data_IF_493261830925
#
_entry.id   IF_493261830925
#
_cell.length_a   1.000
_cell.length_b   1.000
_cell.length_c   1.000
_cell.angle_alpha   90.00
_cell.angle_beta   90.00
_cell.angle_gamma   90.00
#
_symmetry.space_group_name_H-M   'P 1'
#
loop_
_entity.id
_entity.type
_entity.pdbx_description
1 polymer ?
#
# COMPACT_ATOMS: atom_id res chain seq x y z
N UNK A 1 -33.96 -32.08 -2.09
CA UNK A 1 -32.53 -31.71 -2.70
C UNK A 1 -31.71 -30.63 -2.75
N UNK A 2 -31.64 -29.62 -1.70
CA UNK A 2 -31.52 -28.33 -1.49
C UNK A 2 -30.49 -28.14 -0.45
N UNK A 3 -30.10 -28.66 0.17
CA UNK A 3 -28.88 -27.72 0.97
C UNK A 3 -27.57 -27.69 0.31
N UNK A 4 -26.50 -28.33 -0.29
CA UNK A 4 -25.02 -28.49 -0.48
C UNK A 4 -24.99 -27.24 -1.47
N UNK A 5 -25.86 -27.16 -2.08
CA UNK A 5 -26.01 -25.65 -3.30
C UNK A 5 -25.80 -24.49 -2.65
N UNK A 6 -26.24 -23.99 -1.63
CA UNK A 6 -25.96 -22.64 -0.73
C UNK A 6 -24.91 -22.40 -0.06
N UNK A 7 -24.29 -23.29 0.92
CA UNK A 7 -22.54 -23.57 1.06
C UNK A 7 -21.85 -23.17 0.46
N UNK A 8 -22.11 -23.74 -1.26
CA UNK A 8 -20.73 -23.73 -2.21
C UNK A 8 -20.95 -22.24 -2.79
N UNK A 9 -22.24 -21.25 -2.82
CA UNK A 9 -22.64 -19.72 -3.27
C UNK A 9 -21.95 -19.17 -1.88
N UNK A 10 -21.89 -19.64 -0.56
CA UNK A 10 -21.56 -18.73 0.65
C UNK A 10 -20.14 -18.66 0.59
N UNK A 11 -19.25 -20.22 0.07
CA UNK A 11 -18.13 -20.00 0.21
C UNK A 11 -17.46 -19.09 -1.40
N UNK A 12 -17.84 -19.06 -2.05
CA UNK A 12 -17.32 -18.15 -3.47
C UNK A 12 -17.65 -16.69 -2.88
N UNK A 13 -18.25 -15.80 -1.98
CA UNK A 13 -18.33 -15.36 -1.41
C UNK A 13 -17.43 -14.20 -1.20
N UNK A 14 -16.51 -15.87 0.20
CA UNK A 14 -15.20 -15.18 1.17
C UNK A 14 -13.81 -14.58 0.02
N UNK A 15 -14.11 -14.87 -1.00
CA UNK A 15 -12.81 -14.68 -1.63
C UNK A 15 -12.04 -13.37 -2.55
N UNK A 16 -13.44 -12.83 -3.33
CA UNK A 16 -13.27 -11.45 -3.88
C UNK A 16 -13.22 -9.81 -3.51
N UNK A 17 -13.15 -10.16 -2.33
CA UNK A 17 -12.54 -8.46 -2.18
C UNK A 17 -11.52 -8.47 -0.91
N UNK A 18 -10.41 -9.02 -1.33
CA UNK A 18 -9.42 -8.97 -0.52
C UNK A 18 -8.16 -8.30 -1.40
N UNK A 19 -8.03 -7.32 -1.74
CA UNK A 19 -6.78 -6.80 -2.21
C UNK A 19 -5.79 -7.13 -2.17
N UNK A 20 -4.99 -7.67 -3.25
CA UNK A 20 -3.57 -8.29 -2.94
C UNK A 20 -2.67 -7.67 -1.86
N UNK A 21 -2.04 -8.53 -0.89
CA UNK A 21 -1.61 -7.60 0.15
C UNK A 21 -0.24 -7.15 -0.07
N UNK A 22 0.21 -6.49 -1.61
CA UNK A 22 1.24 -5.78 -1.77
C UNK A 22 1.71 -4.75 -0.88
N UNK A 23 3.23 -4.57 -0.56
CA UNK A 23 3.65 -4.13 0.31
C UNK A 23 3.38 -3.74 1.76
N UNK A 24 3.34 -4.76 2.96
CA UNK A 24 3.10 -4.62 4.29
C UNK A 24 5.09 -4.72 4.67
N UNK A 25 5.69 -4.58 3.79
CA UNK A 25 7.03 -4.68 3.89
C UNK A 25 7.46 -3.45 4.29
N UNK A 26 8.32 -2.91 5.74
CA UNK A 26 8.50 -1.96 6.53
C UNK A 26 9.74 -1.42 5.74
N UNK A 27 9.28 -0.17 5.06
CA UNK A 27 10.35 0.46 4.11
C UNK A 27 11.39 0.81 4.59
N UNK A 28 12.77 1.89 4.43
CA UNK A 28 13.58 1.83 4.98
C UNK A 28 14.10 3.40 3.66
N UNK A 29 14.27 4.35 4.24
CA UNK A 29 15.37 5.16 3.59
C UNK A 29 16.43 4.87 2.61
N UNK A 30 16.45 4.75 1.21
CA UNK A 30 17.69 4.30 0.49
C UNK A 30 19.24 4.96 1.14
N UNK A 31 18.94 6.21 1.61
CA UNK A 31 20.24 6.60 1.85
C UNK A 31 20.59 6.77 3.12
N UNK A 32 19.99 6.56 4.34
CA UNK A 32 20.41 6.64 5.43
C UNK A 32 19.74 5.06 6.21
N UNK A 33 19.38 4.20 5.86
CA UNK A 33 18.59 2.93 5.87
C UNK A 33 17.63 2.90 6.77
N UNK A 34 16.90 4.04 7.65
CA UNK A 34 16.13 4.85 8.76
C UNK A 34 14.82 4.23 8.37
N UNK A 35 13.84 2.97 9.23
CA UNK A 35 12.69 2.86 8.96
C UNK A 35 12.08 4.66 8.41
N UNK A 36 11.16 4.41 7.15
CA UNK A 36 9.98 5.11 7.11
C UNK A 36 8.79 4.62 6.93
N UNK A 37 7.99 6.07 7.08
CA UNK A 37 6.44 5.72 7.04
C UNK A 37 5.98 5.10 5.31
N UNK A 38 5.28 4.28 5.01
CA UNK A 38 4.72 3.68 4.26
C UNK A 38 3.44 4.68 3.41
N UNK A 39 3.51 5.24 2.42
CA UNK A 39 2.69 6.20 1.90
C UNK A 39 1.80 5.41 0.42
N UNK A 40 0.90 5.65 0.49
CA UNK A 40 0.40 5.47 -0.75
C UNK A 40 -0.13 6.53 -1.83
N UNK A 41 0.39 6.59 -2.45
CA UNK A 41 0.09 7.30 -3.54
C UNK A 41 -1.03 6.70 -4.99
N UNK A 42 -1.93 7.51 -5.54
CA UNK A 42 -2.77 7.06 -6.27
C UNK A 42 -2.45 7.45 -8.00
N UNK A 43 -1.94 6.51 -8.93
CA UNK A 43 -1.97 7.00 -10.03
C UNK A 43 -2.42 7.08 -10.74
N UNK A 44 -3.10 7.83 -11.94
CA UNK A 44 -4.16 7.34 -12.78
C UNK A 44 -3.49 6.93 -14.36
N UNK A 45 -3.64 5.64 -13.95
CA UNK A 45 -3.36 4.69 -15.15
C UNK A 45 -4.35 4.70 -16.64
N UNK A 46 -4.34 4.89 -17.61
CA UNK A 46 -5.62 5.01 -18.78
C UNK A 46 -7.24 4.86 -18.07
N UNK A 47 -7.65 5.92 -17.01
CA UNK A 47 -9.19 5.96 -16.81
C UNK A 47 -8.68 5.45 -14.97
N UNK A 48 -8.12 4.41 -14.76
CA UNK A 48 -7.99 3.85 -13.64
C UNK A 48 -7.05 4.64 -12.69
N UNK A 49 -7.61 4.62 -11.41
CA UNK A 49 -6.63 4.62 -10.10
C UNK A 49 -6.12 3.54 -9.23
N UNK A 50 -4.89 3.76 -9.87
CA UNK A 50 -3.68 2.29 -9.20
C UNK A 50 -2.92 3.04 -7.99
N UNK A 51 -3.28 2.35 -6.50
CA UNK A 51 -3.10 2.50 -5.80
C UNK A 51 -1.17 2.42 -5.80
N UNK A 52 -0.02 3.19 -5.67
CA UNK A 52 1.26 2.87 -5.45
C UNK A 52 1.78 2.83 -4.33
N UNK A 53 2.52 2.18 -3.42
CA UNK A 53 2.96 1.98 -2.06
C UNK A 53 4.42 2.55 -2.50
N UNK A 54 4.94 3.50 -1.57
CA UNK A 54 6.16 3.76 -1.85
C UNK A 54 6.73 4.00 -0.46
N UNK A 55 7.97 4.45 -0.43
CA UNK A 55 8.74 5.21 1.00
C UNK A 55 8.28 6.56 1.11
N UNK A 56 7.32 7.25 2.70
CA UNK A 56 7.40 8.14 2.68
C UNK A 56 9.14 9.39 3.16
N UNK A 57 8.50 10.61 3.19
CA UNK A 57 9.31 11.42 3.95
C UNK A 57 10.40 10.70 4.54
N UNK A 58 11.82 11.44 4.41
CA UNK A 58 13.02 10.96 5.47
C UNK A 58 13.01 11.96 6.39
N UNK A 59 11.92 11.58 7.61
CA UNK A 59 12.36 12.56 8.42
C UNK A 59 13.96 13.00 9.77
N UNK A 60 14.60 12.01 9.47
CA UNK A 60 16.22 12.37 9.81
C UNK A 60 16.52 13.13 9.74
N UNK A 61 17.13 14.46 10.73
CA UNK A 61 17.80 15.09 10.12
C UNK A 61 19.05 15.88 9.92
N UNK A 62 19.53 14.68 10.08
CA UNK A 62 21.30 14.58 9.32
C UNK A 62 21.09 13.68 8.04
N UNK A 63 20.12 13.35 7.20
CA UNK A 63 20.23 12.51 6.08
C UNK A 63 20.29 13.46 5.19
N UNK A 64 20.81 13.08 4.15
CA UNK A 64 21.46 14.07 3.08
C UNK A 64 19.83 14.19 1.87
N UNK A 65 18.98 12.94 1.86
CA UNK A 65 17.34 12.90 1.23
C UNK A 65 16.44 13.18 2.15
N UNK A 66 16.71 13.82 3.13
CA UNK A 66 15.90 15.15 4.19
C UNK A 66 14.78 15.59 2.96
N UNK A 67 13.27 15.51 3.44
CA UNK A 67 12.19 16.21 2.67
C UNK A 67 12.69 17.72 3.32
N UNK A 68 12.89 18.82 2.69
CA UNK A 68 13.09 19.84 3.51
C UNK A 68 10.74 19.92 3.72
N UNK A 69 11.20 21.03 4.88
CA UNK A 69 9.27 21.11 5.14
C UNK A 69 8.73 22.24 4.26
N UNK A 70 8.27 21.96 3.49
CA UNK A 70 7.18 22.72 2.37
C UNK A 70 5.94 22.61 3.05
N UNK A 71 5.91 24.13 4.19
CA UNK A 71 5.24 24.85 4.67
C UNK A 71 4.34 25.40 3.75
N UNK A 72 3.19 25.24 3.56
CA UNK A 72 2.14 26.25 2.48
C UNK A 72 2.22 27.95 3.10
#
# INVERSE_FOLDING_TARGET
>A
MTGHDQHQRQHQHQHLTVAPQAGREQRVCPACGRPVETVIRRRKVLGAFVPEWGPGPCRNPDCTAREPDDVP
#
